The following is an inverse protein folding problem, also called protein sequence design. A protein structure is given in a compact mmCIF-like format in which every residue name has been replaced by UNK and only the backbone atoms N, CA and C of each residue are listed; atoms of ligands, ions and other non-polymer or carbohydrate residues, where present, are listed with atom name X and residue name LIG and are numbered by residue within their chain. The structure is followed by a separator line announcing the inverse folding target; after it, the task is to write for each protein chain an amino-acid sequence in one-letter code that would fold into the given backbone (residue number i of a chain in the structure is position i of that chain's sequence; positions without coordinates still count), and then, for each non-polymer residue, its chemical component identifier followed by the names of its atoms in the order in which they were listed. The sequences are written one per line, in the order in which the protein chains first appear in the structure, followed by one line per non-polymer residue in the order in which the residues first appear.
data_IF_720416202831
#
_entry.id   IF_720416202831
#
_cell.length_a   1.000
_cell.length_b   1.000
_cell.length_c   1.000
_cell.angle_alpha   90.00
_cell.angle_beta   90.00
_cell.angle_gamma   90.00
#
_symmetry.space_group_name_H-M   'P 1'
#
loop_
_entity.id
_entity.type
_entity.pdbx_description
1 polymer ?
#
# COMPACT_ATOMS: atom_id res chain seq x y z
N UNK A 1 -52.16 -4.14 -1.99
CA UNK A 1 -51.33 -2.71 -2.18
C UNK A 1 -50.23 -1.80 -0.93
N UNK A 2 -50.26 -2.78 0.27
CA UNK A 2 -49.38 -2.42 0.96
C UNK A 2 -47.97 -3.39 1.05
N UNK A 3 -48.07 -4.76 0.47
CA UNK A 3 -46.74 -5.49 0.09
C UNK A 3 -45.94 -4.82 -0.71
N UNK A 4 -45.99 -3.83 -1.48
CA UNK A 4 -45.25 -3.31 -2.57
C UNK A 4 -44.43 -2.19 -2.22
N UNK A 5 -44.53 -1.48 -1.13
CA UNK A 5 -43.73 -0.66 -0.31
C UNK A 5 -42.49 -1.24 0.84
N UNK A 6 -42.70 -2.35 1.07
CA UNK A 6 -42.12 -3.20 1.76
C UNK A 6 -40.67 -3.70 1.26
N UNK A 7 -40.76 -3.92 -0.64
CA UNK A 7 -39.60 -4.56 -0.99
C UNK A 7 -38.80 -3.65 -1.76
N UNK A 8 -39.10 -2.30 -2.01
CA UNK A 8 -38.62 -1.50 -2.00
C UNK A 8 -37.37 -0.72 -1.52
N UNK A 9 -37.89 -0.80 -0.07
CA UNK A 9 -36.76 -0.23 1.11
C UNK A 9 -35.56 -1.60 1.57
N UNK A 10 -35.77 -2.92 1.90
CA UNK A 10 -35.11 -3.56 1.85
C UNK A 10 -33.97 -4.14 0.72
N UNK A 11 -34.36 -3.80 -0.43
CA UNK A 11 -33.47 -3.87 -1.70
C UNK A 11 -32.58 -3.03 -1.87
N UNK A 12 -32.75 -1.20 -1.32
CA UNK A 12 -32.31 -0.30 -1.12
C UNK A 12 -30.78 -0.23 0.02
N UNK A 13 -31.26 -1.27 1.06
CA UNK A 13 -30.49 -1.20 2.11
C UNK A 13 -29.41 -2.37 1.88
N UNK A 14 -29.72 -3.40 1.42
CA UNK A 14 -28.72 -4.37 0.69
C UNK A 14 -27.84 -3.95 -0.05
N UNK A 15 -28.10 -3.38 -1.15
CA UNK A 15 -27.45 -2.32 -1.88
C UNK A 15 -26.69 -0.97 -1.61
N UNK A 16 -26.70 -0.57 -0.63
CA UNK A 16 -26.23 0.48 0.27
C UNK A 16 -24.82 -0.12 0.92
N UNK A 17 -25.31 -1.59 1.62
CA UNK A 17 -24.45 -1.96 2.12
C UNK A 17 -23.17 -2.64 1.21
N UNK A 18 -23.54 -3.30 -0.04
CA UNK A 18 -22.70 -3.86 -0.79
C UNK A 18 -22.15 -2.68 -1.40
N UNK A 19 -22.49 -1.68 -1.48
CA UNK A 19 -21.55 -0.44 -2.15
C UNK A 19 -20.45 0.26 -1.43
N UNK A 20 -20.63 -0.12 0.37
CA UNK A 20 -19.90 0.91 1.34
C UNK A 20 -18.60 -0.03 1.43
N UNK A 21 -18.45 -1.33 1.02
CA UNK A 21 -17.35 -2.35 0.82
C UNK A 21 -17.15 -2.97 -0.41
N UNK A 22 -17.81 -2.44 -1.52
CA UNK A 22 -17.66 -2.92 -2.57
C UNK A 22 -17.05 -2.14 -4.10
N UNK A 23 -16.58 -0.92 -3.45
CA UNK A 23 -16.01 -0.14 -4.64
C UNK A 23 -15.39 -1.17 -5.28
N UNK A 24 -15.19 -0.62 -6.72
CA UNK A 24 -14.15 -1.63 -7.53
C UNK A 24 -12.86 -1.08 -7.54
N UNK A 25 -11.95 -1.53 -6.60
CA UNK A 25 -10.68 -1.21 -6.71
C UNK A 25 -9.57 -2.10 -8.06
N UNK A 26 -8.55 -1.15 -8.47
CA UNK A 26 -7.71 -1.95 -9.50
C UNK A 26 -6.89 -1.44 -8.82
N UNK A 27 -5.69 -2.65 -8.10
CA UNK A 27 -4.35 -3.10 -7.50
C UNK A 27 -3.41 -2.83 -8.30
N UNK A 28 -2.65 -2.00 -8.00
CA UNK A 28 -1.58 -1.41 -9.20
C UNK A 28 -0.43 -2.39 -7.84
N UNK A 29 0.45 -2.92 -8.32
CA UNK A 29 1.63 -3.70 -7.85
C UNK A 29 2.92 -3.93 -8.37
N UNK A 30 3.99 -4.07 -7.67
CA UNK A 30 5.34 -4.88 -8.38
C UNK A 30 5.45 -5.98 -7.67
N UNK A 31 6.46 -6.37 -8.41
CA UNK A 31 6.66 -8.30 -8.39
C UNK A 31 8.72 -8.45 -7.96
N UNK A 32 9.15 -9.13 -7.16
CA UNK A 32 10.38 -9.25 -7.16
C UNK A 32 11.25 -9.51 -8.36
N UNK A 33 12.17 -9.24 -8.91
CA UNK A 33 12.95 -9.26 -10.11
C UNK A 33 13.14 -10.69 -10.35
N UNK A 34 13.26 -11.46 -11.58
CA UNK A 34 13.65 -12.70 -11.92
C UNK A 34 12.29 -13.66 -11.77
N UNK A 35 11.50 -13.01 -10.70
CA UNK A 35 10.10 -13.23 -10.43
C UNK A 35 9.60 -14.42 -12.37
N UNK A 36 9.16 -15.88 -11.59
CA UNK A 36 8.26 -16.34 -12.81
C UNK A 36 7.29 -16.48 -14.18
N UNK A 37 7.11 -14.75 -13.71
CA UNK A 37 6.39 -14.17 -14.62
C UNK A 37 6.60 -13.40 -15.68
N UNK A 38 8.30 -13.51 -15.14
CA UNK A 38 9.26 -12.69 -16.29
C UNK A 38 9.10 -11.02 -15.91
N UNK A 39 8.03 -10.44 -15.73
CA UNK A 39 7.84 -8.81 -14.98
C UNK A 39 9.72 -8.49 -14.57
N UNK A 40 10.09 -7.14 -14.41
CA UNK A 40 10.79 -6.68 -14.11
C UNK A 40 10.18 -6.10 -12.18
N UNK A 41 11.19 -6.04 -11.50
CA UNK A 41 10.99 -5.25 -10.41
C UNK A 41 11.10 -3.80 -9.88
N UNK A 42 11.24 -3.47 -10.99
CA UNK A 42 10.43 -1.99 -11.43
C UNK A 42 9.84 -1.49 -12.15
N UNK A 43 9.04 -2.69 -12.73
CA UNK A 43 7.67 -2.41 -13.23
C UNK A 43 6.15 -2.21 -12.45
N UNK A 44 5.36 -1.44 -12.25
CA UNK A 44 4.38 -1.13 -11.88
C UNK A 44 3.06 -1.27 -12.54
N UNK A 45 2.42 -2.74 -11.90
CA UNK A 45 1.48 -3.12 -12.87
C UNK A 45 0.67 -3.25 -12.33
N UNK A 46 -0.66 -3.19 -13.57
CA UNK A 46 -2.47 -2.58 -12.72
C UNK A 46 -2.75 -3.90 -13.24
N UNK A 47 -4.31 -4.04 -12.43
CA UNK A 47 -5.15 -5.50 -13.03
C UNK A 47 -6.37 -4.65 -13.89
N UNK A 48 -6.86 -5.33 -14.70
CA UNK A 48 -6.87 -6.68 -15.09
C UNK A 48 -5.83 -7.55 -16.00
N UNK A 49 -5.45 -8.98 -15.53
CA UNK A 49 -4.81 -9.49 -16.74
C UNK A 49 -5.28 -10.03 -17.95
N UNK A 50 -4.27 -9.91 -19.19
CA UNK A 50 -3.07 -9.71 -19.30
C UNK A 50 -2.60 -7.93 -19.16
N UNK A 51 -2.26 -7.22 -18.26
CA UNK A 51 -2.22 -5.79 -17.99
C UNK A 51 -2.33 -5.21 -19.60
N UNK A 52 -3.78 -5.01 -19.90
CA UNK A 52 -3.58 -4.49 -21.42
C UNK A 52 -2.17 -3.42 -22.01
N UNK A 53 -2.01 -2.82 -21.18
CA UNK A 53 -0.46 -2.19 -21.58
C UNK A 53 0.31 -2.09 -20.17
N UNK A 54 1.55 -2.86 -19.53
CA UNK A 54 1.91 -2.47 -18.61
C UNK A 54 1.91 -0.96 -18.38
N UNK A 55 2.01 -0.31 -17.25
CA UNK A 55 2.23 1.16 -17.22
C UNK A 55 3.25 1.15 -17.29
N UNK A 56 4.13 1.82 -18.35
CA UNK A 56 5.21 1.63 -18.55
C UNK A 56 6.36 2.21 -17.64
N UNK A 57 7.32 1.22 -17.12
CA UNK A 57 7.99 1.42 -15.77
C UNK A 57 8.88 2.64 -15.99
N UNK A 58 9.10 3.48 -17.10
CA UNK A 58 9.52 4.18 -17.20
C UNK A 58 8.82 5.65 -16.64
N UNK A 59 7.71 5.63 -15.82
CA UNK A 59 7.00 6.30 -15.12
C UNK A 59 8.12 6.49 -13.72
N UNK A 60 8.67 5.91 -13.40
CA UNK A 60 9.46 5.68 -12.10
C UNK A 60 10.91 6.22 -12.49
N UNK A 61 11.37 4.89 -13.21
CA UNK A 61 13.07 5.09 -13.54
C UNK A 61 13.15 3.86 -14.79
N UNK A 62 13.92 5.14 -15.65
CA UNK A 62 14.24 4.55 -17.22
C UNK A 62 15.64 3.87 -17.16
N UNK A 63 15.65 3.10 -16.96
CA UNK A 63 16.85 2.47 -17.66
C UNK A 63 16.51 1.09 -16.79
N UNK A 64 16.88 0.17 -17.86
CA UNK A 64 17.25 -1.51 -17.74
C UNK A 64 18.87 -1.57 -16.69
N UNK A 65 18.88 -0.61 -15.68
CA UNK A 65 20.07 -1.09 -14.82
C UNK A 65 19.60 -2.53 -13.80
N UNK A 66 20.77 -3.25 -14.02
CA UNK A 66 19.87 -5.03 -12.82
C UNK A 66 19.89 -4.45 -11.92
N UNK A 67 18.93 -5.07 -11.14
CA UNK A 67 19.51 -4.50 -9.21
C UNK A 67 18.21 -3.08 -9.00
N UNK A 68 17.37 -2.93 -9.72
CA UNK A 68 16.33 -1.79 -9.30
C UNK A 68 14.95 -2.71 -8.78
N UNK A 69 14.23 -2.51 -7.99
CA UNK A 69 13.30 -3.15 -7.21
C UNK A 69 12.50 -2.32 -6.21
N UNK A 70 11.46 -2.14 -6.46
CA UNK A 70 10.39 -0.98 -5.59
C UNK A 70 9.94 -2.09 -4.70
N UNK A 71 10.13 -1.52 -3.18
CA UNK A 71 9.57 -2.93 -2.29
C UNK A 71 8.56 -2.13 -1.90
N UNK A 72 8.28 -0.93 -2.00
CA UNK A 72 6.74 -0.39 -1.64
C UNK A 72 6.13 0.71 -2.35
N UNK A 73 4.64 0.96 -2.56
CA UNK A 73 4.35 2.14 -3.40
C UNK A 73 3.22 2.38 -2.24
N UNK A 74 2.49 3.98 -2.17
CA UNK A 74 1.65 4.03 -2.34
C UNK A 74 0.75 5.42 -3.45
N UNK A 75 -0.35 4.94 -4.23
CA UNK A 75 -0.56 6.04 -5.49
C UNK A 75 -1.62 6.95 -4.50
N UNK A 76 -0.98 8.39 -4.85
CA UNK A 76 -1.67 9.25 -4.02
C UNK A 76 -3.19 10.07 -4.16
N UNK A 77 -3.96 9.59 -4.57
CA UNK A 77 -4.95 10.24 -5.41
C UNK A 77 -5.18 11.60 -5.50
N UNK A 78 -5.02 12.34 -4.65
CA UNK A 78 -4.71 13.41 -4.24
C UNK A 78 -4.09 14.71 -4.83
N UNK A 79 -3.13 14.21 -5.32
CA UNK A 79 -1.73 14.75 -6.08
C UNK A 79 -1.09 14.63 -7.77
N UNK A 80 -2.51 14.09 -8.53
CA UNK A 80 -2.32 14.23 -9.81
C UNK A 80 -1.32 13.74 -10.54
N UNK A 81 -1.46 12.02 -10.14
CA UNK A 81 -0.55 11.15 -10.29
C UNK A 81 0.80 10.60 -9.90
N UNK A 82 1.34 11.40 -8.92
CA UNK A 82 2.30 11.18 -8.15
C UNK A 82 2.45 9.85 -7.56
N UNK A 83 3.44 9.02 -7.24
CA UNK A 83 3.29 8.23 -6.31
C UNK A 83 4.47 7.80 -5.18
N UNK A 84 4.15 7.81 -3.98
CA UNK A 84 5.00 7.84 -3.28
C UNK A 84 5.41 6.09 -2.95
N UNK A 85 6.97 6.21 -3.07
CA UNK A 85 7.31 4.68 -3.07
C UNK A 85 8.93 4.99 -2.20
N UNK A 86 9.51 3.57 -1.31
CA UNK A 86 10.38 3.23 -1.14
C UNK A 86 10.99 1.97 -2.12
N UNK A 87 12.20 1.54 -1.80
CA UNK A 87 13.31 0.83 -2.52
C UNK A 87 14.39 -0.06 -2.38
N UNK A 88 14.71 -0.91 -2.74
CA UNK A 88 15.20 -1.92 -1.83
C UNK A 88 17.02 -1.46 -1.49
N UNK A 89 17.64 -2.20 -0.82
CA UNK A 89 19.20 -1.69 -0.92
C UNK A 89 20.41 -2.15 -1.88
N UNK A 90 19.48 -2.66 -2.45
CA UNK A 90 20.55 -2.86 -4.10
C UNK A 90 19.91 -1.82 -5.06
N UNK A 91 18.81 -1.11 -4.82
CA UNK A 91 18.89 0.00 -5.62
C UNK A 91 19.68 1.10 -5.96
N UNK A 92 19.82 1.58 -6.95
CA UNK A 92 21.08 2.58 -7.59
C UNK A 92 20.66 3.71 -7.52
N UNK A 93 19.49 3.99 -7.85
CA UNK A 93 19.36 5.15 -8.59
C UNK A 93 20.00 6.10 -9.74
N UNK A 94 18.71 6.95 -10.99
CA UNK A 94 19.48 6.72 -12.01
C UNK A 94 20.10 8.68 -11.43
N UNK A 95 20.89 8.61 -11.92
CA UNK A 95 21.79 9.64 -11.54
C UNK A 95 21.07 11.13 -11.92
N UNK A 96 21.20 11.92 -10.61
CA UNK A 96 20.81 13.27 -10.27
C UNK A 96 19.14 12.98 -9.65
N UNK A 97 19.05 11.89 -9.83
CA UNK A 97 17.57 11.04 -8.77
C UNK A 97 17.84 11.05 -7.07
N UNK A 98 16.42 11.67 -6.02
CA UNK A 98 17.32 11.77 -4.59
C UNK A 98 17.43 10.10 -4.27
N UNK A 99 16.88 9.12 -5.22
CA UNK A 99 17.63 7.57 -4.79
C UNK A 99 18.92 7.30 -5.15
N UNK A 100 19.41 8.08 -6.20
CA UNK A 100 21.10 7.94 -6.63
C UNK A 100 21.73 8.31 -5.48
N UNK A 101 21.16 9.37 -4.59
CA UNK A 101 21.82 10.43 -3.62
C UNK A 101 22.09 9.22 -2.01
N UNK A 102 21.12 8.97 -2.05
CA UNK A 102 20.70 7.88 -0.62
C UNK A 102 21.47 6.42 -0.72
N UNK A 103 21.80 6.44 -2.58
CA UNK A 103 22.14 4.68 -2.27
C UNK A 103 23.46 4.86 -2.38
N UNK A 104 24.41 6.09 -2.70
CA UNK A 104 25.18 6.68 -2.13
C UNK A 104 26.24 6.06 -0.69
N UNK A 105 25.32 6.13 0.22
CA UNK A 105 25.10 6.46 1.62
C UNK A 105 24.71 4.73 2.24
N UNK A 106 24.16 3.98 1.29
CA UNK A 106 23.12 2.64 1.48
C UNK A 106 22.06 2.97 2.67
N UNK A 107 21.25 3.83 2.19
CA UNK A 107 20.51 4.23 2.98
C UNK A 107 18.99 4.42 2.72
N UNK A 108 18.99 4.09 1.31
CA UNK A 108 17.34 3.98 0.67
C UNK A 108 16.65 3.37 1.14
N UNK A 109 16.63 2.21 1.35
CA UNK A 109 15.89 0.65 2.01
C UNK A 109 15.07 1.50 3.01
N UNK A 110 15.41 2.91 3.77
CA UNK A 110 15.26 3.50 5.02
C UNK A 110 13.62 4.59 4.62
N UNK A 111 14.06 4.89 3.26
CA UNK A 111 13.85 6.26 3.28
C UNK A 111 12.50 6.03 2.34
N UNK A 112 11.87 7.40 1.92
CA UNK A 112 10.27 7.46 1.15
C UNK A 112 10.78 8.57 0.24
N UNK A 113 10.04 8.17 -1.29
CA UNK A 113 10.24 9.08 -2.11
C UNK A 113 8.71 9.33 -2.61
N UNK A 114 8.52 10.34 -2.97
CA UNK A 114 7.45 10.82 -4.22
C UNK A 114 8.58 11.47 -5.33
N UNK A 115 7.58 10.79 -6.69
CA UNK A 115 7.99 11.06 -7.77
C UNK A 115 6.85 10.77 -8.98
N UNK A 116 7.36 10.93 -10.23
CA UNK A 116 6.58 10.42 -11.46
C UNK A 116 7.54 10.72 -12.68
N UNK A 117 7.14 10.30 -13.83
CA UNK A 117 7.74 10.92 -14.71
C UNK A 117 9.59 11.27 -15.12
N UNK A 118 10.23 10.03 -14.32
CA UNK A 118 11.91 10.08 -14.39
C UNK A 118 12.66 11.68 -13.80
N UNK A 119 11.88 12.01 -12.75
CA UNK A 119 12.92 12.16 -11.10
C UNK A 119 12.25 11.83 -9.91
N UNK A 120 12.95 11.79 -8.75
CA UNK A 120 12.35 11.40 -7.25
C UNK A 120 12.94 12.31 -6.83
N UNK A 121 12.26 12.69 -5.70
CA UNK A 121 12.64 13.65 -4.71
C UNK A 121 12.25 12.87 -3.34
N UNK A 122 13.25 12.88 -2.29
CA UNK A 122 13.12 12.59 -0.84
C UNK A 122 12.35 13.14 -0.07
N UNK A 123 10.97 12.55 0.54
CA UNK A 123 10.16 13.22 1.14
C UNK A 123 9.97 12.73 2.76
N UNK A 124 10.29 11.79 2.71
CA UNK A 124 11.19 11.00 4.22
C UNK A 124 12.35 10.67 3.69
N UNK A 125 13.20 11.05 5.44
CA UNK A 125 14.67 10.32 5.96
C UNK A 125 14.66 9.32 6.64
N UNK A 126 14.68 8.17 6.18
CA UNK A 126 14.89 7.08 7.66
C UNK A 126 14.98 7.71 8.85
N UNK A 127 16.11 8.33 9.17
CA UNK A 127 17.16 8.95 10.51
C UNK A 127 17.27 10.12 10.73
N UNK A 128 17.12 10.91 9.68
CA UNK A 128 16.63 12.74 9.43
C UNK A 128 18.55 13.15 9.76
N UNK A 129 19.58 12.61 9.54
CA UNK A 129 20.86 12.42 9.34
C UNK A 129 21.69 13.02 8.54
N UNK A 130 21.99 14.31 7.70
CA UNK A 130 22.29 14.80 6.67
C UNK A 130 22.43 14.58 5.71
N UNK A 131 22.21 13.43 5.11
CA UNK A 131 22.05 13.92 3.30
C UNK A 131 21.89 15.34 3.24
N UNK A 132 22.04 15.84 1.91
CA UNK A 132 21.80 17.74 1.81
C UNK A 132 20.17 17.97 1.22
N UNK A 133 19.50 16.48 1.58
CA UNK A 133 17.90 16.68 0.70
C UNK A 133 17.31 16.69 2.41
N UNK A 134 16.49 17.91 2.17
CA UNK A 134 15.46 17.82 3.84
C UNK A 134 14.15 17.35 4.05
N UNK A 135 14.01 15.80 4.02
CA UNK A 135 13.16 15.20 4.72
C UNK A 135 12.34 15.47 5.74
N UNK A 136 11.02 15.20 5.89
CA UNK A 136 10.88 14.63 7.22
C UNK A 136 11.39 13.13 7.92
N UNK A 137 11.80 13.20 9.11
CA UNK A 137 12.30 11.84 9.53
C UNK A 137 11.07 11.00 10.12
N UNK A 138 11.86 9.58 9.86
CA UNK A 138 10.88 8.54 10.34
C UNK A 138 11.18 7.81 11.56
N UNK A 139 12.41 8.34 12.03
CA UNK A 139 12.74 7.47 13.34
C UNK A 139 13.80 6.18 13.04
N UNK A 140 13.36 5.54 11.52
CA UNK A 140 14.19 4.59 11.62
C UNK A 140 15.81 4.24 11.14
N UNK A 141 16.20 3.26 11.36
CA UNK A 141 17.77 3.21 11.59
C UNK A 141 18.53 3.07 9.93
N UNK A 142 19.15 3.90 9.04
CA UNK A 142 19.43 3.70 7.74
C UNK A 142 20.76 2.32 7.84
N UNK A 143 20.92 1.62 7.24
CA UNK A 143 22.03 0.66 6.52
C UNK A 143 23.45 1.55 6.57
N UNK A 144 23.62 2.40 6.39
CA UNK A 144 24.89 3.36 6.90
C UNK A 144 25.04 3.72 8.01
N UNK A 145 24.40 3.59 9.00
CA UNK A 145 24.21 3.89 10.19
C UNK A 145 24.39 2.71 10.85
N UNK A 146 24.25 1.74 10.74
CA UNK A 146 24.31 0.15 11.03
C UNK A 146 23.78 -1.13 10.12
N UNK A 147 24.90 -2.15 10.34
CA UNK A 147 24.63 -3.53 9.73
C UNK A 147 23.47 -3.59 9.57
N UNK A 148 22.78 -3.91 8.33
CA UNK A 148 21.38 -4.91 8.47
C UNK A 148 20.46 -3.48 8.53
N UNK A 149 20.39 -2.11 8.31
CA UNK A 149 18.86 -1.14 8.96
C UNK A 149 18.09 -1.47 8.30
N UNK A 150 16.94 -0.84 9.09
CA UNK A 150 15.93 -0.64 8.44
C UNK A 150 15.13 -0.65 7.00
N UNK A 151 13.93 -1.33 6.70
CA UNK A 151 13.87 -2.16 5.34
C UNK A 151 12.18 -1.78 5.03
N UNK A 152 11.33 -0.74 4.09
CA UNK A 152 10.05 -0.67 3.91
C UNK A 152 9.64 -1.68 3.18
N UNK A 153 8.79 -2.40 3.62
CA UNK A 153 8.46 -3.34 2.71
C UNK A 153 6.98 -2.85 2.45
N UNK A 154 5.98 -3.04 3.60
CA UNK A 154 4.56 -2.24 3.40
C UNK A 154 4.87 -0.69 3.31
N UNK A 155 3.81 0.25 2.47
CA UNK A 155 3.74 1.54 2.98
C UNK A 155 2.04 1.53 1.94
N UNK A 156 1.65 2.70 2.99
CA UNK A 156 0.57 3.37 2.33
C UNK A 156 1.01 5.25 3.27
N UNK A 157 0.40 5.51 2.27
CA UNK A 157 0.40 7.31 2.69
C UNK A 157 -1.00 7.89 2.58
N UNK A 158 -1.58 8.41 3.68
CA UNK A 158 -3.06 8.78 3.55
C UNK A 158 -2.57 9.94 3.38
N UNK A 159 -3.02 10.85 2.23
CA UNK A 159 -3.58 12.78 2.12
C UNK A 159 -2.77 13.31 2.98
N UNK A 160 -1.70 13.74 1.84
CA UNK A 160 -1.12 14.97 1.90
C UNK A 160 -2.01 16.16 2.14
N UNK A 161 -2.20 16.79 3.56
CA UNK A 161 -3.07 17.92 3.47
C UNK A 161 -2.35 19.31 3.34
N UNK A 162 -1.91 20.41 2.00
CA UNK A 162 -1.02 21.36 1.67
C UNK A 162 -1.56 22.32 2.84
N UNK A 163 -1.97 21.62 4.09
CA UNK A 163 -2.56 22.99 5.52
C UNK A 163 -2.52 21.84 6.66
N UNK A 164 -1.32 21.43 7.25
CA UNK A 164 -1.44 20.26 8.52
C UNK A 164 -2.01 20.84 9.92
N UNK A 165 -2.63 21.90 9.66
CA UNK A 165 -3.10 22.73 10.47
C UNK A 165 -4.70 22.14 11.62
N UNK A 166 -5.15 21.16 11.26
CA UNK A 166 -6.27 20.42 11.60
C UNK A 166 -7.14 19.46 11.31
N UNK A 167 -5.91 18.56 10.73
CA UNK A 167 -6.73 17.76 10.54
C UNK A 167 -6.72 16.20 11.80
N UNK A 168 -7.58 15.14 11.99
CA UNK A 168 -7.82 14.54 12.40
C UNK A 168 -6.49 13.57 12.47
N UNK A 169 -6.17 12.82 13.45
CA UNK A 169 -4.67 11.75 13.35
C UNK A 169 -5.02 11.05 12.05
N UNK A 170 -5.52 10.57 11.48
CA UNK A 170 -5.70 9.46 10.61
C UNK A 170 -5.06 10.48 8.93
N UNK A 171 -5.39 11.54 9.08
CA UNK A 171 -5.25 12.71 7.98
C UNK A 171 -3.53 13.04 7.73
N UNK A 172 -2.86 12.35 6.90
CA UNK A 172 -1.36 12.70 6.59
C UNK A 172 -0.64 11.55 7.61
N UNK A 173 -1.51 9.68 7.98
CA UNK A 173 -0.47 8.62 8.60
C UNK A 173 0.10 8.32 7.57
N UNK A 174 1.02 7.69 7.63
CA UNK A 174 2.61 7.08 7.31
C UNK A 174 2.11 5.56 7.56
N UNK A 175 1.61 4.48 7.05
CA UNK A 175 1.81 3.36 7.79
C UNK A 175 2.68 2.57 6.88
N UNK A 176 3.62 1.99 7.68
CA UNK A 176 4.57 0.71 6.69
C UNK A 176 4.70 -0.87 7.63
N UNK A 177 5.07 -1.41 7.38
CA UNK A 177 5.60 -2.57 7.90
C UNK A 177 7.29 -2.46 7.51
N UNK A 178 8.05 -3.45 7.98
CA UNK A 178 9.35 -3.52 7.40
C UNK A 178 10.05 -4.82 7.95
N UNK A 179 10.90 -5.35 6.87
CA UNK A 179 11.29 -6.53 6.40
C UNK A 179 12.17 -7.09 7.80
N UNK A 180 11.97 -8.23 7.85
CA UNK A 180 12.24 -9.20 8.88
C UNK A 180 13.69 -9.17 9.01
N UNK A 181 14.21 -8.49 8.18
CA UNK A 181 16.08 -8.35 7.84
C UNK A 181 16.76 -7.16 8.91
N UNK A 182 15.64 -5.90 9.06
CA UNK A 182 15.63 -4.40 9.58
C UNK A 182 16.01 -4.48 11.19
N UNK A 183 17.51 -3.85 10.98
CA UNK A 183 17.99 -3.88 12.48
C UNK A 183 17.55 -2.79 13.38
N UNK A 184 16.37 -2.41 13.32
CA UNK A 184 15.34 -2.05 14.79
C UNK A 184 15.29 -2.72 15.63
N UNK A 185 15.54 -2.80 16.56
CA UNK A 185 16.00 -3.51 17.72
C UNK A 185 14.99 -3.90 18.28
N UNK A 186 14.61 -5.40 18.76
CA UNK A 186 13.75 -6.04 20.60
C UNK A 186 12.65 -5.82 19.97
N UNK A 187 11.35 -6.69 19.04
CA UNK A 187 10.32 -6.41 19.22
C UNK A 187 9.52 -6.26 17.98
N UNK A 188 10.04 -5.82 17.12
CA UNK A 188 9.57 -6.17 15.61
C UNK A 188 9.50 -7.36 15.06
N UNK A 189 8.11 -7.67 14.60
CA UNK A 189 8.48 -8.76 13.72
C UNK A 189 7.91 -8.27 12.46
N UNK A 190 8.36 -8.47 11.12
CA UNK A 190 8.01 -7.99 9.76
C UNK A 190 6.37 -8.31 9.53
N UNK A 191 5.75 -8.80 10.51
CA UNK A 191 4.51 -8.77 10.62
C UNK A 191 3.64 -8.07 11.32
N UNK A 192 4.05 -6.85 11.70
CA UNK A 192 4.10 -5.55 12.50
C UNK A 192 3.62 -4.48 11.59
N UNK A 193 2.54 -3.63 11.62
CA UNK A 193 2.36 -2.42 10.75
C UNK A 193 2.83 -1.52 11.60
N UNK A 194 3.32 -0.39 11.84
CA UNK A 194 3.85 0.90 12.01
C UNK A 194 2.48 2.03 11.59
N UNK A 195 2.47 2.86 12.27
CA UNK A 195 2.10 4.16 11.70
C UNK A 195 3.12 5.29 12.29
N UNK A 196 3.16 5.97 11.21
CA UNK A 196 3.63 8.01 11.51
C UNK A 196 2.88 8.66 11.06
N UNK A 197 3.19 9.80 11.82
CA UNK A 197 2.58 10.86 11.29
C UNK A 197 3.46 11.71 10.25
N UNK A 198 2.60 12.12 8.97
CA UNK A 198 3.71 13.03 8.02
C UNK A 198 3.57 14.28 8.65
N UNK A 199 3.38 15.30 9.74
CA UNK A 199 3.09 16.58 9.93
C UNK A 199 4.97 16.46 10.39
N UNK A 200 5.46 17.50 9.11
CA UNK A 200 6.75 17.78 9.62
C UNK A 200 6.85 18.39 11.09
N UNK A 201 8.13 17.91 11.94
CA UNK A 201 8.78 18.31 13.33
C UNK A 201 8.00 17.34 14.77
N UNK A 202 7.18 16.16 14.40
CA UNK A 202 6.29 15.34 14.89
C UNK A 202 7.64 14.30 15.76
N UNK A 203 8.94 14.30 14.85
CA UNK A 203 9.81 13.18 15.41
C UNK A 203 10.47 13.63 16.54
N UNK A 204 10.17 12.21 17.56
CA UNK A 204 10.67 11.89 17.94
C UNK A 204 9.88 10.24 18.35
N UNK A 205 11.04 9.37 18.00
CA UNK A 205 10.50 8.02 18.42
C UNK A 205 9.75 8.01 19.73
N UNK A 206 8.75 6.78 20.38
CA UNK A 206 8.57 5.82 18.83
C UNK A 206 7.80 6.10 18.25
N UNK A 207 7.95 5.10 16.38
CA UNK A 207 6.64 5.15 15.71
C UNK A 207 5.98 4.04 16.80
N UNK A 208 4.90 4.07 16.73
CA UNK A 208 3.97 3.20 17.08
C UNK A 208 3.32 2.00 16.14
N UNK A 209 2.53 1.02 16.73
CA UNK A 209 2.49 -0.09 16.39
C UNK A 209 0.95 -0.05 16.31
N UNK A 210 0.24 0.23 14.48
CA UNK A 210 -0.93 0.23 14.37
C UNK A 210 -0.96 -0.74 14.66
N UNK A 211 -0.81 -1.91 14.16
CA UNK A 211 -1.32 -3.31 14.18
C UNK A 211 -0.42 -4.13 14.00
N UNK A 212 -0.24 -5.42 15.26
CA UNK A 212 0.82 -6.30 15.58
C UNK A 212 0.01 -7.71 14.64
N UNK A 213 1.60 -8.91 14.66
CA UNK A 213 0.83 -9.69 13.69
C UNK A 213 -0.04 -10.44 14.64
N UNK A 214 -0.35 -10.40 15.73
CA UNK A 214 -1.50 -11.18 16.07
C UNK A 214 -2.50 -10.54 16.17
N UNK A 215 -3.01 -9.31 15.80
CA UNK A 215 -4.29 -8.65 15.51
C UNK A 215 -4.56 -8.59 14.33
N UNK A 216 -3.37 -8.85 13.29
CA UNK A 216 -3.82 -9.27 11.73
C UNK A 216 -4.15 -10.80 11.81
N UNK A 217 -3.79 -11.06 12.49
CA UNK A 217 -4.02 -12.56 12.39
C UNK A 217 -3.16 -13.65 11.92
N UNK A 218 -1.99 -12.81 11.97
CA UNK A 218 -0.56 -13.61 11.67
C UNK A 218 0.38 -14.22 12.54
N UNK A 219 1.13 -14.72 13.21
CA UNK A 219 2.13 -15.78 13.28
C UNK A 219 3.73 -14.57 13.60
N UNK A 220 3.46 -14.16 14.95
CA UNK A 220 4.55 -13.83 15.10
C UNK A 220 5.69 -14.16 15.07
N UNK A 221 7.08 -13.38 15.60
CA UNK A 221 8.71 -14.30 15.78
C UNK A 221 8.92 -14.60 14.60
N UNK A 222 8.82 -13.98 13.38
CA UNK A 222 9.38 -13.89 12.30
C UNK A 222 8.91 -14.98 11.44
N UNK A 223 7.82 -15.87 11.67
CA UNK A 223 7.00 -16.59 10.74
C UNK A 223 6.28 -16.52 9.38
N UNK A 224 5.79 -14.93 9.70
CA UNK A 224 5.23 -14.09 9.03
C UNK A 224 6.11 -12.79 8.54
N UNK A 225 5.88 -12.47 7.59
CA UNK A 225 6.55 -11.21 7.16
C UNK A 225 6.04 -10.38 5.79
N UNK A 226 5.17 -9.32 6.58
CA UNK A 226 4.20 -8.72 5.44
C UNK A 226 5.40 -7.42 4.13
N UNK A 227 5.20 -8.49 3.31
CA UNK A 227 5.79 -7.59 1.78
C UNK A 227 5.42 -6.41 1.17
N UNK A 228 3.66 -6.27 0.85
CA UNK A 228 3.29 -5.17 0.79
C UNK A 228 1.92 -5.08 1.79
N UNK A 229 2.03 -3.71 1.88
CA UNK A 229 0.41 -3.32 2.45
C UNK A 229 -0.56 -2.15 2.26
N UNK A 230 -1.40 -1.92 1.82
CA UNK A 230 -2.40 -1.14 1.83
C UNK A 230 -3.68 -0.77 3.25
N UNK A 231 -3.18 -0.07 4.01
CA UNK A 231 -4.09 0.42 4.94
C UNK A 231 -5.59 1.09 4.45
N UNK A 232 -6.76 0.73 5.20
CA UNK A 232 -8.01 1.25 5.51
C UNK A 232 -8.09 1.75 6.70
N UNK A 233 -7.31 3.07 7.52
CA UNK A 233 -7.87 3.51 8.98
C UNK A 233 -9.23 4.05 8.37
N UNK A 234 -10.87 3.63 8.43
CA UNK A 234 -11.56 4.00 8.11
C UNK A 234 -12.20 5.04 9.36
N UNK A 235 -11.90 5.33 10.51
CA UNK A 235 -12.37 6.41 11.62
C UNK A 235 -11.44 7.27 11.97
N UNK A 236 -9.91 7.34 11.21
CA UNK A 236 -8.88 8.17 10.67
C UNK A 236 -8.55 8.48 12.26
N UNK A 237 -8.45 7.67 13.10
CA UNK A 237 -7.75 7.99 14.27
C UNK A 237 -5.98 7.45 14.50
N UNK A 238 -6.05 6.54 13.47
CA UNK A 238 -4.98 6.17 13.92
C UNK A 238 -4.56 5.21 15.17
N UNK A 239 -5.24 4.32 14.90
CA UNK A 239 -5.80 3.39 16.15
C UNK A 239 -6.16 2.18 14.99
N UNK A 240 -5.77 0.75 15.47
CA UNK A 240 -6.44 -0.54 14.65
C UNK A 240 -7.62 -0.34 15.69
N UNK A 241 -8.64 -0.55 14.75
CA UNK A 241 -10.10 -0.22 15.50
C UNK A 241 -11.50 -1.09 14.55
N UNK A 242 -12.57 -1.61 15.37
CA UNK A 242 -13.23 -2.25 14.56
C UNK A 242 -14.22 -1.08 13.24
N UNK A 243 -13.46 -1.48 12.27
CA UNK A 243 -13.65 -1.05 10.77
C UNK A 243 -12.87 -0.84 9.92
N UNK A 244 -11.48 -1.04 10.62
CA UNK A 244 -9.98 -1.27 9.54
C UNK A 244 -9.84 -2.15 8.95
N UNK A 245 -9.48 -2.54 7.74
CA UNK A 245 -8.91 -3.20 6.68
C UNK A 245 -7.20 -2.94 6.49
N UNK A 246 -6.85 -4.06 6.23
CA UNK A 246 -5.57 -4.25 6.05
C UNK A 246 -5.56 -5.27 4.80
N UNK A 247 -5.01 -4.97 3.49
CA UNK A 247 -4.26 -5.38 2.50
C UNK A 247 -3.33 -6.34 1.91
N UNK A 248 -2.60 -7.11 2.07
CA UNK A 248 -1.41 -7.26 2.17
C UNK A 248 -0.70 -8.49 1.67
N UNK A 249 0.06 -8.37 1.14
CA UNK A 249 0.84 -9.76 0.60
C UNK A 249 1.85 -10.06 1.72
N UNK A 250 2.37 -11.62 2.04
CA UNK A 250 3.38 -12.06 2.80
C UNK A 250 4.77 -12.65 1.75
N UNK A 251 5.91 -12.42 2.57
CA UNK A 251 6.96 -12.81 1.96
C UNK A 251 6.53 -14.50 1.36
N UNK A 252 7.71 -14.90 0.53
CA UNK A 252 7.89 -16.57 0.58
C UNK A 252 8.62 -17.33 1.36
N UNK A 253 7.08 -18.15 1.81
CA UNK A 253 8.10 -18.88 3.31
C UNK A 253 7.31 -18.71 4.75
N UNK A 254 6.29 -17.30 4.32
CA UNK A 254 5.36 -17.22 5.65
C UNK A 254 4.41 -18.26 6.18
N UNK A 255 4.48 -18.82 7.41
CA UNK A 255 3.73 -20.00 7.83
C UNK A 255 1.95 -19.80 7.45
N UNK A 256 1.97 -18.94 7.65
CA UNK A 256 0.44 -18.31 7.73
C UNK A 256 0.13 -18.77 5.95
N UNK A 257 0.62 -18.51 4.70
CA UNK A 257 0.59 -18.79 3.80
C UNK A 257 0.40 -20.23 3.75
N UNK A 258 0.83 -21.26 4.03
CA UNK A 258 1.32 -22.56 4.17
C UNK A 258 0.23 -23.10 5.13
N UNK A 259 -0.84 -22.70 5.91
CA UNK A 259 -1.74 -22.71 6.67
C UNK A 259 -2.98 -22.51 5.44
N UNK A 260 -3.04 -21.43 5.05
CA UNK A 260 -3.98 -21.53 3.73
C UNK A 260 -3.96 -21.65 2.58
N UNK A 261 -2.92 -22.29 2.34
CA UNK A 261 -2.65 -22.55 0.69
C UNK A 261 -2.85 -21.43 0.03
N UNK A 262 -2.35 -20.75 0.57
CA UNK A 262 -1.85 -18.96 -0.46
C UNK A 262 -0.61 -19.20 -0.92
N UNK A 263 -0.32 -18.31 -1.33
CA UNK A 263 0.79 -17.93 -2.52
C UNK A 263 1.78 -16.42 -2.17
N UNK A 264 3.05 -15.94 -2.11
CA UNK A 264 3.27 -14.92 -2.21
C UNK A 264 2.77 -13.62 -2.92
N UNK A 265 2.37 -14.48 -3.92
CA UNK A 265 1.47 -13.29 -5.48
C UNK A 265 0.11 -13.06 -4.61
N UNK A 266 -0.32 -13.21 -3.82
CA UNK A 266 -1.94 -13.43 -3.55
C UNK A 266 -1.90 -12.16 -2.46
N UNK A 267 -2.89 -11.38 -3.02
CA UNK A 267 -3.61 -10.17 -1.77
C UNK A 267 -4.24 -11.12 -0.63
N UNK A 268 -3.86 -10.96 0.43
CA UNK A 268 -5.06 -11.47 1.54
C UNK A 268 -5.34 -10.19 1.84
N UNK A 269 -6.09 -9.98 2.88
CA UNK A 269 -7.09 -9.20 3.72
C UNK A 269 -7.41 -9.62 4.63
N UNK A 270 -6.98 -8.50 5.93
CA UNK A 270 -7.96 -8.65 7.58
C UNK A 270 -8.29 -7.99 7.83
N UNK A 271 -9.57 -7.80 8.75
CA UNK A 271 -10.16 -6.74 9.30
C UNK A 271 -10.06 -7.29 11.23
N UNK A 272 -10.53 -5.99 12.24
CA UNK A 272 -10.58 -6.43 13.29
C UNK A 272 -10.59 -7.91 14.19
N UNK A 273 -9.93 -8.50 14.21
CA UNK A 273 -10.14 -9.59 14.96
C UNK A 273 -10.51 -10.77 14.28
N UNK A 274 -10.34 -10.64 12.76
CA UNK A 274 -10.37 -11.80 12.26
C UNK A 274 -9.20 -12.17 11.59
N UNK A 275 -9.04 -13.68 11.18
CA UNK A 275 -7.83 -14.05 10.70
C UNK A 275 -7.87 -14.00 8.88
N UNK A 276 -6.68 -13.84 8.27
CA UNK A 276 -6.59 -13.54 6.82
C UNK A 276 -7.39 -13.78 6.09
N UNK A 277 -7.93 -13.98 4.94
CA UNK A 277 -8.22 -14.67 3.54
C UNK A 277 -7.71 -14.18 2.54
N UNK A 278 -7.88 -14.55 1.30
CA UNK A 278 -7.74 -14.54 -0.24
C UNK A 278 -8.51 -13.74 -0.55
N UNK A 279 -8.25 -12.16 -0.82
CA UNK A 279 -8.77 -10.99 -1.68
C UNK A 279 -8.63 -11.25 -2.40
N UNK A 280 -7.01 -11.13 -3.14
CA UNK A 280 -6.88 -11.35 -5.10
C UNK A 280 -6.23 -12.14 -5.17
N UNK A 281 -6.13 -13.18 -5.75
CA UNK A 281 -5.48 -14.23 -5.92
C UNK A 281 -4.44 -14.21 -7.22
N UNK A 282 -3.29 -14.60 -6.87
CA UNK A 282 -2.19 -14.00 -7.56
C UNK A 282 -2.52 -14.34 -9.29
N UNK A 283 -3.65 -15.24 -10.27
CA UNK A 283 -4.17 -15.44 -11.02
C UNK A 283 -5.17 -14.28 -11.31
N UNK A 284 -5.50 -13.79 -10.83
CA UNK A 284 -6.62 -12.76 -10.87
C UNK A 284 -5.69 -11.35 -11.32
N UNK A 285 -4.65 -11.48 -11.18
CA UNK A 285 -3.65 -10.20 -11.06
C UNK A 285 -2.92 -10.49 -12.25
N UNK A 286 -2.73 -11.86 -12.90
CA UNK A 286 -2.13 -12.43 -14.08
C UNK A 286 -0.76 -12.88 -13.48
N UNK A 287 -0.10 -13.27 -12.12
CA UNK A 287 0.99 -13.82 -11.48
C UNK A 287 1.25 -15.69 -11.60
N UNK A 288 1.88 -15.72 -11.56
CA UNK A 288 1.87 -17.02 -11.21
C UNK A 288 1.97 -16.93 -9.71
N UNK A 289 1.43 -18.38 -9.09
CA UNK A 289 1.52 -18.94 -7.78
C UNK A 289 3.06 -18.80 -7.23
N UNK A 290 4.17 -18.63 -7.58
CA UNK A 290 5.56 -18.51 -7.50
C UNK A 290 6.00 -17.45 -7.61
N UNK A 291 5.35 -16.13 -8.13
CA UNK A 291 6.04 -15.13 -7.84
C UNK A 291 5.93 -14.06 -6.97
N UNK A 292 6.48 -13.45 -6.38
CA UNK A 292 6.34 -12.92 -5.16
C UNK A 292 5.69 -11.14 -5.47
N UNK A 293 5.34 -10.72 -4.69
CA UNK A 293 4.07 -9.65 -4.28
C UNK A 293 5.33 -8.82 -3.67
N UNK A 294 5.63 -7.36 -4.10
CA UNK A 294 6.71 -6.80 -3.33
C UNK A 294 6.22 -5.19 -3.40
N UNK A 295 5.39 -5.05 -3.67
CA UNK A 295 4.82 -3.85 -3.85
C UNK A 295 2.79 -3.88 -3.91
N UNK A 296 2.28 -2.93 -3.16
CA UNK A 296 0.61 -3.14 -3.48
C UNK A 296 0.39 -1.52 -3.39
N UNK A 297 -0.56 -1.30 -3.62
CA UNK A 297 -1.38 -0.44 -3.83
C UNK A 297 -2.89 -0.43 -4.78
N UNK A 298 -4.23 0.11 -4.02
CA UNK A 298 -5.32 -0.34 -3.92
C UNK A 298 -6.02 1.07 -4.55
N UNK A 299 -6.26 1.52 -5.81
CA UNK A 299 -6.75 2.58 -6.66
C UNK A 299 -8.62 2.39 -7.00
N UNK A 300 -9.48 2.93 -6.18
CA UNK A 300 -10.76 2.93 -6.52
C UNK A 300 -11.13 3.56 -7.49
N UNK A 301 -11.75 2.57 -8.42
CA UNK A 301 -11.96 3.20 -9.81
C UNK A 301 -13.33 3.96 -10.17
N UNK A 302 -12.86 4.99 -10.71
CA UNK A 302 -13.55 6.42 -11.00
C UNK A 302 -15.09 5.80 -11.63
N UNK A 303 -15.11 4.75 -12.20
CA UNK A 303 -16.09 4.28 -13.34
C UNK A 303 -17.15 3.77 -12.42
N UNK A 304 -16.94 3.19 -11.31
CA UNK A 304 -18.25 2.45 -10.74
C UNK A 304 -18.86 3.83 -10.03
N UNK A 305 -18.37 4.67 -9.34
CA UNK A 305 -19.02 6.27 -9.25
C UNK A 305 -19.80 6.71 -10.27
N UNK A 306 -19.21 6.58 -11.35
CA UNK A 306 -20.31 7.04 -12.74
C UNK A 306 -21.25 6.31 -13.00
N UNK A 307 -21.55 4.89 -12.93
CA UNK A 307 -22.27 3.74 -13.14
C UNK A 307 -23.43 3.79 -11.86
N UNK A 308 -23.12 4.04 -11.02
CA UNK A 308 -24.05 4.36 -9.67
C UNK A 308 -24.72 5.92 -9.95
N UNK A 309 -23.82 6.32 -10.23
CA UNK A 309 -24.59 7.67 -10.45
C UNK A 309 -25.78 8.24 -11.94
N UNK A 310 -25.22 7.20 -13.30
CA UNK A 310 -26.24 7.08 -14.40
C UNK A 310 -27.20 5.87 -13.36
N UNK A 311 -26.86 4.94 -12.94
CA UNK A 311 -28.40 3.99 -12.66
C UNK A 311 -29.30 5.20 -11.79
N UNK A 312 -28.81 5.56 -10.93
CA UNK A 312 -29.57 6.40 -10.35
C UNK A 312 -30.73 7.39 -10.83
N UNK A 313 -29.66 8.36 -11.77
CA UNK A 313 -30.57 9.17 -12.50
C UNK A 313 -31.37 8.40 -13.12
N UNK A 314 -30.85 7.07 -14.07
CA UNK A 314 -31.84 6.68 -14.46
C UNK A 314 -33.08 5.91 -14.18
N UNK A 315 -33.32 5.68 -13.16
CA UNK A 315 -34.02 5.17 -11.96
C UNK A 315 -34.94 6.52 -11.78
N UNK A 316 -34.54 7.81 -11.60
CA UNK A 316 -35.08 8.83 -11.50
C UNK A 316 -36.26 9.70 -12.64
N UNK A 317 -35.30 9.70 -13.64
CA UNK A 317 -36.41 9.64 -15.20
C UNK A 317 -37.64 8.58 -15.18
N UNK A 318 -36.84 7.59 -14.87
CA UNK A 318 -38.01 6.75 -15.02
C UNK A 318 -39.41 6.46 -14.27
N UNK A 319 -38.91 7.36 -13.06
CA UNK A 319 -40.60 7.48 -12.06
C UNK A 319 -41.26 8.74 -12.37
N UNK A 320 -40.19 9.97 -13.11
CA UNK A 320 -41.08 11.10 -13.88
C UNK A 320 -42.12 10.45 -14.81
N UNK A 321 -41.68 9.73 -16.01
CA UNK A 321 -42.24 9.56 -16.90
C UNK A 321 -43.25 8.53 -17.31
N UNK A 322 -43.69 7.70 -15.96
CA UNK A 322 -44.71 6.92 -15.61
C UNK A 322 -45.77 7.79 -15.36
N UNK A 323 -47.30 8.11 -16.50
CA UNK A 323 -48.31 8.91 -16.14
C UNK A 323 -48.65 7.76 -15.32
N UNK A 324 -49.76 8.57 -14.16
CA UNK A 324 -50.53 8.34 -13.18
C UNK A 324 -51.81 7.64 -13.76
#
# INVERSE_FOLDING_TARGET
MKAQKAFGIASAMVLLVASTYGQAFSPYYSVVNGGPSGYAGDDVLGAPSPPVNPVPASIFLQGSVLGYEVDAISGNQHYGEEWVFSVDITSVGLPGTAVNLEAAGGDQPADIYVGGFGLNNLTWDGNGLPNPLTGGTLGLLEPGSVPGGDDIDGLEVHGFADNAVTQPLGQGAIYYSLSQASAGGIGFDGATLFMSSAVNNYDVAPFMPYATAGMLGLLAGGQDDIDAAVVYDNDLDGMWSAGDVVDFSLTPGSATLAGMGASAADVLRTGFGSGPVVFVSAGALGLLTTDNLDALDMIPEPSTIALIGISALGLLIRKRLMPY
#
